data_IF_873914726670
#
_entry.id   IF_873914726670
#
_cell.length_a   1.000
_cell.length_b   1.000
_cell.length_c   1.000
_cell.angle_alpha   90.00
_cell.angle_beta   90.00
_cell.angle_gamma   90.00
#
_symmetry.space_group_name_H-M   'P 1'
#
loop_
_entity.id
_entity.type
_entity.pdbx_description
1 polymer ?
#
# COMPACT_ATOMS: atom_id res chain seq x y z
N UNK A 1 -7.08 -0.91 -3.10
CA UNK A 1 -7.30 -1.53 -1.59
C UNK A 1 -7.14 -0.71 -0.72
N UNK A 2 -8.30 -0.81 0.62
CA UNK A 2 -8.40 0.46 1.59
C UNK A 2 -7.17 0.50 2.73
N UNK A 3 -7.38 1.39 3.50
CA UNK A 3 -6.27 1.48 5.07
C UNK A 3 -5.15 1.56 4.64
N UNK A 4 -4.32 1.82 3.14
CA UNK A 4 -2.88 1.32 2.98
C UNK A 4 -1.76 2.23 3.57
N UNK A 5 -2.55 3.51 4.72
CA UNK A 5 -1.53 3.94 5.63
C UNK A 5 -1.59 3.74 6.78
N UNK A 6 -2.58 2.65 7.17
CA UNK A 6 -2.35 2.31 8.65
C UNK A 6 -2.34 3.55 9.50
N UNK A 7 -3.25 4.73 10.14
CA UNK A 7 -2.63 5.50 10.45
C UNK A 7 -1.24 6.23 10.64
N UNK A 8 -0.63 6.11 9.36
CA UNK A 8 0.58 6.39 8.92
C UNK A 8 1.59 5.82 9.93
N UNK A 9 1.34 4.21 9.90
CA UNK A 9 2.51 3.74 11.04
C UNK A 9 3.35 3.02 10.21
N UNK A 10 2.88 2.93 8.63
CA UNK A 10 3.73 2.20 7.62
C UNK A 10 4.53 3.00 6.83
N UNK A 11 5.03 4.23 8.08
CA UNK A 11 5.65 4.84 7.16
C UNK A 11 6.88 5.18 8.66
N UNK A 12 6.90 4.65 9.19
CA UNK A 12 7.78 4.10 10.50
C UNK A 12 9.02 3.15 9.93
N UNK A 13 10.44 3.21 10.61
CA UNK A 13 11.28 2.49 9.86
C UNK A 13 11.35 1.05 10.09
N UNK A 14 11.12 0.82 11.88
CA UNK A 14 10.71 -0.28 12.09
C UNK A 14 9.22 -0.33 12.97
N UNK A 15 8.69 -1.08 12.81
CA UNK A 15 6.99 -0.85 13.20
C UNK A 15 7.17 -3.09 13.89
N UNK A 16 6.79 -2.69 15.07
CA UNK A 16 6.06 -3.86 15.98
C UNK A 16 4.66 -4.15 15.67
N UNK A 17 4.01 -3.69 14.84
CA UNK A 17 2.55 -3.88 14.66
C UNK A 17 2.70 -4.80 13.58
N UNK A 18 1.88 -6.37 13.57
CA UNK A 18 2.24 -7.25 12.76
C UNK A 18 0.93 -6.74 11.38
N UNK A 19 -0.13 -5.67 11.75
CA UNK A 19 -1.18 -5.14 11.08
C UNK A 19 -0.22 -4.47 9.98
N UNK A 20 0.25 -3.41 10.10
CA UNK A 20 1.17 -2.22 9.65
C UNK A 20 2.49 -3.08 8.57
N UNK A 21 2.85 -4.09 9.37
CA UNK A 21 4.02 -5.24 8.57
C UNK A 21 3.47 -5.08 7.27
N UNK A 22 2.19 -6.08 7.72
CA UNK A 22 1.32 -6.77 6.40
C UNK A 22 1.22 -5.78 5.25
N UNK A 23 0.37 -4.86 5.96
CA UNK A 23 0.23 -3.32 4.96
C UNK A 23 1.44 -3.29 4.35
N UNK A 24 2.78 -3.03 5.00
CA UNK A 24 4.60 -2.26 4.25
C UNK A 24 4.97 -3.40 3.61
N UNK A 25 4.19 -4.87 3.74
CA UNK A 25 4.76 -6.11 2.41
C UNK A 25 4.06 -6.12 1.47
N UNK A 26 2.58 -5.83 1.39
CA UNK A 26 1.65 -5.62 0.49
C UNK A 26 1.95 -4.35 -0.53
N UNK A 27 2.03 -3.28 0.10
CA UNK A 27 2.82 -2.16 -0.65
C UNK A 27 3.83 -2.03 -1.25
N UNK A 28 4.67 -2.86 -0.78
CA UNK A 28 5.90 -3.10 -1.59
C UNK A 28 5.79 -4.19 -2.69
N UNK A 29 5.16 -5.68 -2.24
CA UNK A 29 4.52 -6.49 -3.31
C UNK A 29 4.37 -5.23 -4.45
N UNK A 30 2.90 -4.34 -4.25
CA UNK A 30 2.09 -3.41 -5.42
C UNK A 30 3.84 -2.87 -6.26
N UNK A 31 4.11 -1.91 -5.51
CA UNK A 31 5.19 -1.75 -6.30
C UNK A 31 6.34 -2.12 -7.15
N UNK A 32 5.97 -3.40 -6.79
CA UNK A 32 7.16 -4.57 -7.50
C UNK A 32 6.52 -5.13 -8.78
N UNK A 33 5.22 -5.21 -9.02
CA UNK A 33 4.38 -5.73 -9.72
C UNK A 33 4.09 -4.60 -11.07
N UNK A 34 4.87 -5.13 -12.01
CA UNK A 34 4.84 -4.29 -13.49
C UNK A 34 4.06 -4.59 -14.57
N UNK A 35 2.90 -5.33 -14.30
CA UNK A 35 1.95 -5.50 -14.62
C UNK A 35 0.28 -4.41 -14.71
N UNK A 36 0.87 -3.89 -13.77
CA UNK A 36 -0.19 -3.04 -13.01
C UNK A 36 0.04 -1.72 -12.62
N UNK A 37 -0.27 -0.38 -12.69
CA UNK A 37 -0.39 0.80 -12.31
C UNK A 37 -1.11 1.12 -11.33
N UNK A 38 -0.45 1.65 -10.27
CA UNK A 38 -1.27 2.42 -9.09
C UNK A 38 -1.12 3.55 -8.44
N UNK A 39 -2.05 4.24 -8.09
CA UNK A 39 -1.73 5.49 -7.46
C UNK A 39 -2.43 5.02 -5.83
N UNK A 40 -2.04 5.62 -4.80
CA UNK A 40 -2.35 5.86 -3.09
C UNK A 40 -2.63 7.48 -3.65
N UNK A 41 -4.31 7.54 -3.05
CA UNK A 41 -4.51 8.86 -2.69
C UNK A 41 -4.86 8.47 -1.20
N UNK A 42 -4.58 9.87 -0.54
CA UNK A 42 -4.17 9.83 0.60
C UNK A 42 -5.70 10.87 1.35
N UNK A 43 -6.96 9.99 1.23
CA UNK A 43 -8.26 9.79 1.27
C UNK A 43 -8.20 8.69 3.04
N UNK A 44 -8.67 9.36 3.85
CA UNK A 44 -8.74 8.68 5.26
C UNK A 44 -7.63 8.10 5.46
N UNK A 45 -7.45 6.97 5.55
CA UNK A 45 -6.44 6.00 5.98
C UNK A 45 -5.74 5.29 4.50
N UNK A 46 -5.36 6.14 3.41
CA UNK A 46 -5.01 5.70 2.08
C UNK A 46 -6.16 4.61 1.47
N UNK A 47 -6.41 5.10 0.03
CA UNK A 47 -6.74 4.16 -0.77
C UNK A 47 -6.26 3.80 -2.06
N UNK A 48 -6.09 2.94 -2.20
CA UNK A 48 -4.89 2.73 -3.27
C UNK A 48 -5.69 1.78 -4.29
N UNK A 49 -5.74 2.90 -5.83
CA UNK A 49 -6.59 2.22 -7.13
C UNK A 49 -5.49 1.48 -7.49
N UNK A 50 -5.41 0.25 -7.92
CA UNK A 50 -5.02 -0.82 -9.07
C UNK A 50 -5.59 -0.70 -10.17
N UNK A 51 -4.91 -0.61 -11.42
CA UNK A 51 -5.18 -0.64 -13.02
C UNK A 51 -4.26 -2.02 -13.25
N UNK A 52 -5.06 -3.18 -13.72
CA UNK A 52 -4.46 -3.65 -14.50
C UNK A 52 -3.55 -2.90 -15.85
N UNK A 53 -2.02 -3.08 -16.36
CA UNK A 53 -1.74 -2.50 -17.59
C UNK A 53 -2.68 -3.67 -18.81
N UNK A 54 -3.40 -2.75 -19.61
CA UNK A 54 -3.55 -3.54 -20.89
C UNK A 54 -2.69 -4.04 -21.90
N UNK A 55 -2.88 -5.51 -22.62
CA UNK A 55 -2.00 -5.94 -23.99
C UNK A 55 -1.97 -4.55 -24.57
#
# INVERSE_FOLDING_TARGET
>A
ADNVLWGGEVLENETTDPQARGIIDFNEMILKETSIEHIIIPLRDGLMLIRKRGK
#
